data_IF_662189399297
#
_entry.id   IF_662189399297
#
_cell.length_a   1.000
_cell.length_b   1.000
_cell.length_c   1.000
_cell.angle_alpha   90.00
_cell.angle_beta   90.00
_cell.angle_gamma   90.00
#
_symmetry.space_group_name_H-M   'P 1'
#
loop_
_entity.id
_entity.type
_entity.pdbx_description
1 polymer ?
#
# COMPACT_ATOMS: atom_id res chain seq x y z
N UNK A 1 -21.93 3.73 13.71
CA UNK A 1 -22.13 4.03 12.21
C UNK A 1 -21.21 5.30 11.96
N UNK A 2 -21.97 6.35 12.64
CA UNK A 2 -21.03 7.64 12.39
C UNK A 2 -19.61 8.04 12.79
N UNK A 3 -19.66 7.67 13.81
CA UNK A 3 -18.01 7.83 14.24
C UNK A 3 -17.28 7.13 13.42
N UNK A 4 -17.20 5.54 12.87
CA UNK A 4 -16.41 4.77 12.39
C UNK A 4 -15.97 5.69 11.04
N UNK A 5 -17.21 6.45 10.07
CA UNK A 5 -17.16 6.88 9.25
C UNK A 5 -16.25 8.01 8.94
N UNK A 6 -16.46 9.19 10.00
CA UNK A 6 -15.61 9.94 10.25
C UNK A 6 -14.14 9.60 10.64
N UNK A 7 -14.01 8.85 10.98
CA UNK A 7 -12.30 8.11 11.60
C UNK A 7 -11.96 7.42 10.50
N UNK A 8 -12.90 6.99 9.34
CA UNK A 8 -12.46 6.38 7.95
C UNK A 8 -11.60 7.85 7.17
N UNK A 9 -12.33 8.55 7.14
CA UNK A 9 -12.32 9.84 6.26
C UNK A 9 -10.78 10.50 7.17
N UNK A 10 -10.95 10.22 7.96
CA UNK A 10 -9.44 10.60 8.83
C UNK A 10 -8.32 10.10 8.12
N UNK A 11 -8.46 8.21 7.83
CA UNK A 11 -7.56 7.55 7.91
C UNK A 11 -7.11 7.92 6.27
N UNK A 12 -5.25 7.88 6.60
CA UNK A 12 -4.64 7.72 5.35
C UNK A 12 -4.28 6.74 4.71
N UNK A 13 -4.34 6.64 3.54
CA UNK A 13 -3.75 5.18 2.82
C UNK A 13 -2.30 5.60 2.19
N UNK A 14 -1.51 4.96 2.41
CA UNK A 14 -0.35 5.02 1.50
C UNK A 14 -0.13 3.56 1.19
N UNK A 15 -0.17 3.43 -0.25
CA UNK A 15 -0.23 1.96 -0.86
C UNK A 15 1.79 2.31 -1.23
N UNK A 16 2.33 1.41 -0.94
CA UNK A 16 3.78 0.73 -2.36
C UNK A 16 3.09 -0.06 -3.36
N UNK A 17 4.26 0.43 -4.28
CA UNK A 17 4.11 -0.66 -5.79
C UNK A 17 5.21 -1.50 -5.29
N UNK A 18 4.61 -3.09 -5.93
CA UNK A 18 5.55 -3.90 -5.30
C UNK A 18 7.13 -3.86 -5.55
N UNK A 19 7.84 -4.33 -4.73
CA UNK A 19 9.14 -4.56 -4.96
C UNK A 19 9.61 -6.00 -4.73
N UNK A 20 9.64 -6.98 -5.65
CA UNK A 20 10.12 -8.56 -5.88
C UNK A 20 11.07 -8.55 -4.08
N UNK A 21 12.59 -7.78 -4.51
CA UNK A 21 13.35 -7.90 -3.64
C UNK A 21 13.19 -7.62 -1.64
N UNK A 22 12.05 -7.68 -1.65
CA UNK A 22 11.41 -7.24 -0.61
C UNK A 22 10.66 -7.99 0.40
N UNK A 23 10.10 -9.38 -0.81
CA UNK A 23 9.02 -10.43 -0.44
C UNK A 23 10.13 -11.43 -0.27
N UNK A 24 9.90 -11.33 0.96
CA UNK A 24 10.90 -12.97 1.85
C UNK A 24 9.15 -13.83 2.28
N UNK A 25 9.35 -14.78 1.77
CA UNK A 25 8.48 -15.98 2.61
C UNK A 25 8.57 -16.21 3.76
N UNK A 26 7.72 -15.68 4.76
CA UNK A 26 8.07 -15.85 6.41
C UNK A 26 7.88 -17.34 6.75
N UNK A 27 7.89 -18.27 5.91
CA UNK A 27 7.75 -19.70 6.16
C UNK A 27 6.14 -19.99 6.31
N UNK A 28 5.47 -19.05 6.74
CA UNK A 28 4.13 -19.61 7.85
C UNK A 28 3.63 -19.96 6.27
N UNK A 29 3.01 -19.74 5.10
CA UNK A 29 2.54 -20.66 4.39
C UNK A 29 1.80 -19.96 3.69
N UNK A 30 0.65 -18.49 4.79
CA UNK A 30 -0.53 -18.11 4.85
C UNK A 30 -0.50 -17.19 3.72
N UNK A 31 0.43 -16.73 2.93
CA UNK A 31 0.25 -15.76 1.67
C UNK A 31 0.52 -16.10 0.78
N UNK A 32 0.13 -16.69 -0.73
CA UNK A 32 0.38 -17.07 -1.56
C UNK A 32 1.48 -15.66 -2.41
N UNK A 33 2.65 -16.01 -2.36
CA UNK A 33 3.85 -15.10 -2.99
C UNK A 33 3.73 -15.64 -4.31
N UNK A 34 2.97 -14.75 -5.06
CA UNK A 34 3.39 -14.54 -6.50
C UNK A 34 4.54 -14.31 -6.82
N UNK A 35 5.35 -15.61 -7.97
CA UNK A 35 6.38 -15.56 -7.95
C UNK A 35 6.96 -15.19 -9.42
N UNK A 36 6.17 -14.12 -10.08
CA UNK A 36 6.30 -13.19 -11.39
C UNK A 36 5.69 -11.73 -10.32
N UNK A 37 6.24 -11.06 -11.27
CA UNK A 37 6.49 -9.37 -10.90
C UNK A 37 5.07 -8.54 -11.76
N UNK A 38 4.48 -9.43 -12.62
CA UNK A 38 3.63 -9.03 -13.16
C UNK A 38 2.06 -9.47 -12.42
N UNK A 39 2.03 -10.54 -12.00
CA UNK A 39 1.09 -10.86 -10.73
C UNK A 39 1.01 -9.84 -9.42
N UNK A 40 2.13 -9.62 -9.21
CA UNK A 40 2.44 -8.61 -7.79
C UNK A 40 1.38 -7.03 -8.35
N UNK A 41 1.89 -6.79 -10.24
CA UNK A 41 1.80 -5.36 -10.60
C UNK A 41 0.30 -5.63 -10.60
N UNK A 42 -0.51 -6.62 -11.13
CA UNK A 42 -1.90 -6.94 -11.22
C UNK A 42 -2.57 -6.81 -10.09
N UNK A 43 -2.02 -7.49 -8.89
CA UNK A 43 -2.58 -7.45 -7.77
C UNK A 43 -3.02 -5.88 -7.29
N UNK A 44 -1.69 -5.39 -7.45
CA UNK A 44 -1.55 -3.74 -7.19
C UNK A 44 -2.81 -3.03 -7.26
N UNK A 45 -2.54 -3.09 -8.75
CA UNK A 45 -3.74 -2.26 -9.33
C UNK A 45 -5.07 -2.57 -9.50
N UNK A 46 -5.54 -3.99 -8.74
CA UNK A 46 -6.65 -4.46 -8.83
C UNK A 46 -6.97 -3.49 -7.17
N UNK A 47 -5.96 -3.45 -6.31
CA UNK A 47 -6.10 -2.76 -5.40
C UNK A 47 -6.25 -1.38 -5.03
N UNK A 48 -5.87 -0.63 -6.27
CA UNK A 48 -5.97 0.58 -6.24
C UNK A 48 -6.95 1.00 -6.78
N UNK A 49 -7.89 0.38 -7.96
CA UNK A 49 -8.95 0.78 -8.74
C UNK A 49 -10.65 0.92 -7.77
N UNK A 50 -10.48 0.57 -6.81
CA UNK A 50 -11.78 0.67 -5.80
C UNK A 50 -11.48 2.23 -5.27
N UNK A 51 -9.94 2.55 -5.03
CA UNK A 51 -9.68 3.49 -4.05
C UNK A 51 -9.59 4.76 -5.14
N UNK A 52 -9.63 4.63 -6.27
CA UNK A 52 -9.90 5.68 -7.16
C UNK A 52 -11.52 5.66 -7.00
N UNK A 53 -12.28 5.02 -7.25
CA UNK A 53 -13.41 4.62 -7.17
C UNK A 53 -14.38 5.42 -5.88
N UNK A 54 -13.64 5.61 -5.14
CA UNK A 54 -13.93 5.99 -3.72
C UNK A 54 -13.85 7.40 -3.68
N UNK A 55 -13.08 8.46 -4.12
CA UNK A 55 -13.03 9.26 -4.31
C UNK A 55 -12.13 10.29 -3.02
N UNK A 56 -11.16 8.89 -2.33
CA UNK A 56 -10.43 9.10 -1.43
C UNK A 56 -9.28 9.91 -1.61
N UNK A 57 -8.51 10.44 -0.91
CA UNK A 57 -6.93 10.64 -1.10
C UNK A 57 -6.26 9.50 -0.52
N UNK A 58 -5.80 8.64 -1.63
CA UNK A 58 -4.29 7.97 -1.34
C UNK A 58 -3.03 8.43 -2.17
N UNK A 59 -1.97 8.21 -1.19
CA UNK A 59 -0.44 8.02 -2.34
C UNK A 59 -0.27 6.09 -2.42
N UNK A 60 0.41 6.56 -3.82
CA UNK A 60 0.95 5.44 -4.17
C UNK A 60 2.45 5.72 -4.54
N UNK A 61 3.58 4.90 -3.23
CA UNK A 61 5.02 5.46 -3.00
C UNK A 61 5.65 4.28 -4.11
N UNK A 62 5.92 4.81 -5.53
CA UNK A 62 6.88 4.03 -6.11
C UNK A 62 7.77 3.23 -5.86
N UNK A 63 8.28 1.36 -6.89
CA UNK A 63 8.98 0.92 -6.16
C UNK A 63 10.70 1.66 -6.36
N UNK A 64 11.02 2.57 -7.15
CA UNK A 64 12.14 3.09 -7.33
C UNK A 64 12.53 3.50 -5.69
N UNK A 65 11.61 4.29 -5.15
CA UNK A 65 12.03 4.79 -3.77
C UNK A 65 12.57 3.36 -2.70
N UNK A 66 13.47 3.85 -1.95
CA UNK A 66 14.50 3.62 -1.37
C UNK A 66 13.86 2.89 0.40
N UNK A 67 13.93 2.34 0.99
CA UNK A 67 13.16 1.93 2.40
C UNK A 67 12.96 3.26 3.32
N UNK A 68 14.34 4.09 3.49
CA UNK A 68 14.39 5.27 4.19
C UNK A 68 13.46 6.19 3.54
N UNK A 69 13.41 6.48 2.25
CA UNK A 69 12.92 7.58 2.06
C UNK A 69 10.86 7.51 1.90
N UNK A 70 10.76 5.98 2.14
CA UNK A 70 9.61 5.32 2.47
C UNK A 70 9.10 5.81 4.13
N UNK A 71 10.14 5.32 4.79
CA UNK A 71 9.69 5.34 6.09
C UNK A 71 10.12 6.83 6.35
N UNK A 72 10.41 8.04 5.80
CA UNK A 72 10.65 9.07 5.91
C UNK A 72 8.77 10.08 5.55
N UNK A 73 8.54 9.60 4.19
CA UNK A 73 7.37 9.72 3.76
C UNK A 73 6.71 9.34 4.83
N UNK A 74 6.22 8.13 5.64
CA UNK A 74 5.29 7.65 6.42
C UNK A 74 5.14 8.21 7.26
N UNK A 75 6.54 8.67 8.39
CA UNK A 75 6.57 9.44 9.10
C UNK A 75 6.06 11.11 9.15
N UNK A 76 6.60 11.64 8.07
CA UNK A 76 5.96 12.56 7.40
C UNK A 76 4.67 13.09 7.46
N UNK A 77 4.07 12.39 6.78
CA UNK A 77 2.61 12.25 6.63
C UNK A 77 1.69 11.87 8.38
N UNK A 78 2.43 11.32 9.15
CA UNK A 78 1.77 11.02 10.44
C UNK A 78 1.48 12.08 11.37
N UNK A 79 2.54 13.48 11.02
CA UNK A 79 3.11 14.11 11.90
C UNK A 79 2.14 15.63 12.16
N UNK A 80 1.05 15.48 11.11
CA UNK A 80 -0.42 16.53 10.62
C UNK A 80 -1.72 16.04 11.49
#
# INVERSE_FOLDING_TARGET
MAQLKVRMQEGRIIVCEPVLDWLEDDGTGFRPIPELKEDWLAVHKEFCEPLDGLGGRYHVLPSSMSLQERVSFVLDNMRE
#
